data_IF_255392773925
#
_entry.id   IF_255392773925
#
_cell.length_a   1.000
_cell.length_b   1.000
_cell.length_c   1.000
_cell.angle_alpha   90.00
_cell.angle_beta   90.00
_cell.angle_gamma   90.00
#
_symmetry.space_group_name_H-M   'P 1'
#
loop_
_entity.id
_entity.type
_entity.pdbx_description
1 polymer ?
#
# COMPACT_ATOMS: atom_id res chain seq x y z
N UNK A 1 4.75 -6.05 1.64
CA UNK A 1 4.82 -5.21 2.39
C UNK A 1 5.82 -4.31 2.96
N UNK A 2 6.91 -4.99 3.13
CA UNK A 2 8.06 -4.38 4.11
C UNK A 2 9.04 -4.02 2.73
N UNK A 3 9.42 -4.62 1.66
CA UNK A 3 9.68 -3.70 0.58
C UNK A 3 9.05 -2.50 0.37
N UNK A 4 7.96 -2.84 0.09
CA UNK A 4 6.80 -1.98 -0.64
C UNK A 4 7.09 -0.33 0.14
N UNK A 5 6.90 -0.29 1.38
CA UNK A 5 7.48 0.55 2.41
C UNK A 5 8.92 1.35 2.01
N UNK A 6 9.72 0.55 1.97
CA UNK A 6 11.16 0.69 1.72
C UNK A 6 10.69 1.07 0.27
N UNK A 7 10.44 1.13 -0.81
CA UNK A 7 10.17 1.88 -2.19
C UNK A 7 9.70 2.91 -2.15
N UNK A 8 8.48 3.20 -1.31
CA UNK A 8 7.92 4.54 -1.12
C UNK A 8 8.25 5.11 -0.23
N UNK A 9 9.33 4.82 0.72
CA UNK A 9 10.41 5.43 1.15
C UNK A 9 11.45 6.36 0.28
N UNK A 10 12.02 6.16 -0.69
CA UNK A 10 13.02 5.55 -1.04
C UNK A 10 12.16 6.97 -2.37
N UNK A 11 11.21 6.89 -2.78
CA UNK A 11 10.50 7.17 -4.10
C UNK A 11 10.04 8.99 -3.23
N UNK A 12 10.14 9.02 -1.90
CA UNK A 12 9.61 10.01 -1.34
C UNK A 12 11.03 11.28 -1.14
N UNK A 13 12.36 9.99 -1.16
CA UNK A 13 14.02 10.55 -0.50
C UNK A 13 14.02 11.05 -2.00
N UNK A 14 13.49 10.67 -3.10
CA UNK A 14 14.12 11.10 -4.39
C UNK A 14 13.36 12.54 -5.15
N UNK A 15 12.47 13.01 -4.36
CA UNK A 15 11.63 14.20 -4.58
C UNK A 15 10.38 13.86 -5.95
N UNK A 16 9.84 12.44 -5.67
CA UNK A 16 8.98 12.55 -6.93
C UNK A 16 7.93 12.13 -6.47
N UNK A 17 7.53 12.19 -5.48
CA UNK A 17 6.19 12.24 -4.22
C UNK A 17 6.32 12.56 -3.08
N UNK A 18 5.49 13.56 -2.76
CA UNK A 18 5.20 14.00 -1.37
C UNK A 18 4.49 13.14 -1.17
N UNK A 19 4.12 12.39 -1.01
CA UNK A 19 2.85 11.34 -0.53
C UNK A 19 2.80 9.65 -1.62
N UNK A 20 4.35 9.29 -1.86
CA UNK A 20 4.09 8.16 -2.51
C UNK A 20 3.29 7.04 -2.36
N UNK A 21 2.81 6.52 -3.63
CA UNK A 21 1.62 5.55 -3.71
C UNK A 21 2.02 3.93 -4.09
N UNK A 22 1.28 2.72 -3.91
CA UNK A 22 2.09 1.78 -4.11
C UNK A 22 0.59 0.75 -4.81
N UNK A 23 0.85 -0.13 -5.48
CA UNK A 23 -0.05 -0.60 -5.78
C UNK A 23 0.65 -2.30 -5.60
N UNK A 24 0.37 -3.44 -4.43
CA UNK A 24 0.57 -4.61 -4.74
C UNK A 24 -0.41 -5.51 -5.13
N UNK A 25 -0.15 -6.76 -5.64
CA UNK A 25 -1.08 -7.09 -6.38
C UNK A 25 -0.58 -8.67 -6.10
N UNK A 26 -0.99 -10.05 -5.31
CA UNK A 26 -0.75 -10.91 -5.18
C UNK A 26 -0.47 -11.85 -6.06
N UNK A 27 0.10 -13.01 -6.14
CA UNK A 27 0.41 -13.84 -7.12
C UNK A 27 -1.25 -14.83 -7.67
N UNK A 28 -0.87 -15.04 -8.90
CA UNK A 28 -2.19 -15.29 -9.61
C UNK A 28 -3.78 -14.88 -9.67
N UNK A 29 -3.36 -13.29 -9.12
CA UNK A 29 -4.14 -12.07 -9.87
C UNK A 29 -3.93 -10.94 -9.85
N UNK A 30 -4.85 -10.28 -11.50
CA UNK A 30 -4.63 -9.40 -12.12
C UNK A 30 -5.90 -8.56 -11.77
N UNK A 31 -5.16 -7.06 -11.69
CA UNK A 31 -6.00 -5.56 -11.84
C UNK A 31 -6.14 -5.15 -13.16
N UNK A 32 -7.72 -5.02 -13.37
CA UNK A 32 -8.10 -4.97 -14.61
C UNK A 32 -8.44 -2.76 -14.25
N UNK A 33 -7.75 -2.26 -15.45
CA UNK A 33 -7.63 -0.80 -14.76
C UNK A 33 -8.43 -0.33 -16.20
N UNK A 34 -9.56 0.68 -15.93
CA UNK A 34 -10.57 0.98 -17.39
C UNK A 34 -10.28 2.76 -17.42
N UNK A 35 -10.41 3.13 -19.05
CA UNK A 35 -10.38 3.98 -18.99
C UNK A 35 -10.30 5.43 -18.21
N UNK A 36 -11.51 5.03 -17.32
CA UNK A 36 -11.93 6.07 -16.48
C UNK A 36 -11.25 6.08 -15.02
N UNK A 37 -10.20 4.82 -14.81
CA UNK A 37 -9.09 4.58 -13.60
C UNK A 37 -9.73 3.63 -12.77
N UNK A 38 -11.20 3.17 -12.59
CA UNK A 38 -11.70 2.46 -11.80
C UNK A 38 -11.38 0.65 -11.91
N UNK A 39 -10.41 0.23 -10.90
CA UNK A 39 -10.10 -0.93 -11.08
C UNK A 39 -10.36 -2.05 -10.23
N UNK A 40 -10.75 -3.13 -10.72
CA UNK A 40 -11.54 -4.26 -10.32
C UNK A 40 -10.32 -5.71 -10.64
N UNK A 41 -10.42 -6.49 -9.77
CA UNK A 41 -9.87 -7.74 -10.00
C UNK A 41 -10.18 -9.17 -10.10
N UNK A 42 -9.44 -9.57 -10.79
CA UNK A 42 -9.77 -11.21 -11.10
C UNK A 42 -8.70 -11.86 -10.81
N UNK A 43 -8.56 -13.16 -10.50
CA UNK A 43 -7.91 -14.53 -10.14
C UNK A 43 -8.43 -14.48 -8.57
N UNK A 44 -7.93 -15.27 -8.01
CA UNK A 44 -8.08 -16.13 -6.11
C UNK A 44 -7.34 -15.13 -5.48
N UNK A 45 -6.43 -14.17 -5.53
CA UNK A 45 -6.15 -13.20 -4.06
C UNK A 45 -6.55 -11.93 -4.27
N UNK A 46 -5.79 -10.77 -3.40
CA UNK A 46 -6.20 -9.69 -2.72
C UNK A 46 -4.95 -8.52 -3.60
N UNK A 47 -5.80 -7.57 -3.81
CA UNK A 47 -4.70 -6.39 -4.13
C UNK A 47 -4.58 -5.17 -2.73
N UNK A 48 -3.49 -4.26 -2.66
CA UNK A 48 -3.35 -3.38 -1.66
C UNK A 48 -2.76 -2.52 -2.58
N UNK A 49 -3.83 -1.13 -2.13
CA UNK A 49 -3.26 -0.19 -2.44
C UNK A 49 -2.86 0.75 -1.43
N UNK A 50 -1.70 1.00 -1.52
CA UNK A 50 -0.96 1.76 -0.27
C UNK A 50 -1.05 3.48 -0.60
N UNK A 51 -0.80 4.12 0.54
CA UNK A 51 -0.41 5.71 0.51
C UNK A 51 0.51 5.92 1.80
N UNK A 52 1.29 6.38 1.72
CA UNK A 52 2.47 7.18 2.41
C UNK A 52 1.55 8.46 3.32
N UNK A 53 1.42 8.81 4.33
CA UNK A 53 1.32 9.87 5.07
C UNK A 53 1.88 10.91 4.52
N UNK A 54 3.36 10.95 4.03
CA UNK A 54 4.09 11.66 3.84
C UNK A 54 5.62 11.63 4.03
N UNK A 55 6.59 12.27 4.55
CA UNK A 55 8.06 12.20 4.85
C UNK A 55 8.34 10.69 5.98
N UNK A 56 8.86 9.97 5.48
CA UNK A 56 9.40 9.00 6.54
C UNK A 56 10.16 9.41 7.98
N UNK A 57 10.26 8.63 9.02
CA UNK A 57 10.98 9.34 10.12
C UNK A 57 12.43 8.86 9.91
N UNK A 58 12.55 7.88 9.55
CA UNK A 58 14.18 7.03 9.10
C UNK A 58 14.10 6.41 7.82
N UNK A 59 14.71 6.77 6.74
CA UNK A 59 14.75 6.42 5.38
C UNK A 59 16.36 6.22 5.00
N UNK A 60 17.07 5.56 5.70
CA UNK A 60 19.02 5.16 5.22
C UNK A 60 19.22 3.82 4.92
N UNK A 61 20.41 3.75 3.94
CA UNK A 61 20.80 2.52 3.40
C UNK A 61 21.34 2.35 4.67
N UNK A 62 21.58 0.56 4.76
CA UNK A 62 22.07 -0.17 5.98
C UNK A 62 20.86 0.51 7.56
N UNK A 63 20.05 1.16 7.29
CA UNK A 63 19.40 1.91 8.81
C UNK A 63 17.99 0.96 8.91
N UNK A 64 17.58 0.43 9.78
CA UNK A 64 16.11 -0.42 9.81
C UNK A 64 15.07 0.76 9.70
N UNK A 65 14.17 0.31 8.90
CA UNK A 65 13.57 1.60 8.33
C UNK A 65 12.18 2.22 9.28
N UNK A 66 12.05 3.06 10.02
CA UNK A 66 11.01 3.63 10.64
C UNK A 66 9.98 4.47 9.35
N UNK A 67 8.94 4.32 9.03
CA UNK A 67 7.25 4.85 8.43
C UNK A 67 6.24 4.35 8.86
N UNK A 68 5.48 5.00 9.46
CA UNK A 68 4.83 5.05 10.24
C UNK A 68 3.28 5.39 9.26
N UNK A 69 2.31 4.69 9.43
CA UNK A 69 1.01 4.93 9.12
C UNK A 69 0.53 4.93 7.94
N UNK A 70 1.43 4.38 7.38
CA UNK A 70 1.24 4.06 5.95
C UNK A 70 -0.29 3.50 5.26
N UNK A 71 -0.82 4.11 4.73
CA UNK A 71 -2.61 3.83 4.70
C UNK A 71 -2.48 2.59 3.79
N UNK A 72 -3.64 1.94 4.28
CA UNK A 72 -3.86 0.18 3.15
C UNK A 72 -5.44 0.27 2.76
N UNK A 73 -5.57 0.19 1.59
CA UNK A 73 -7.00 -0.01 1.50
C UNK A 73 -6.86 -1.70 0.44
N UNK A 74 -7.22 -2.68 1.16
CA UNK A 74 -7.22 -3.85 0.49
C UNK A 74 -8.47 -4.34 -0.20
N UNK A 75 -8.91 -5.12 -1.33
CA UNK A 75 -9.91 -5.50 -2.36
C UNK A 75 -9.23 -7.10 -2.63
N UNK A 76 -10.52 -8.03 -2.86
CA UNK A 76 -10.64 -8.79 -3.38
C UNK A 76 -11.50 -8.84 -4.69
N UNK A 77 -12.08 -10.05 -5.40
CA UNK A 77 -12.78 -9.89 -6.64
C UNK A 77 -14.21 -9.45 -6.38
N UNK A 78 -14.53 -9.25 -5.44
CA UNK A 78 -15.76 -8.82 -4.75
C UNK A 78 -15.87 -6.91 -4.68
N UNK A 79 -14.37 -6.18 -4.31
CA UNK A 79 -14.37 -5.22 -4.20
C UNK A 79 -13.98 -4.16 -5.74
N UNK A 80 -13.78 -2.51 -5.43
CA UNK A 80 -13.08 -2.26 -6.67
C UNK A 80 -12.63 -0.88 -6.11
N UNK A 81 -11.59 -0.40 -6.47
CA UNK A 81 -10.41 0.92 -6.86
C UNK A 81 -10.63 1.94 -7.78
N UNK A 82 -10.94 3.30 -7.64
CA UNK A 82 -10.44 4.15 -8.49
C UNK A 82 -9.23 5.24 -8.20
N UNK A 83 -8.15 4.74 -9.23
CA UNK A 83 -6.84 5.15 -9.44
C UNK A 83 -6.69 6.86 -9.73
N UNK A 84 -7.42 7.68 -10.10
CA UNK A 84 -7.78 8.55 -10.17
C UNK A 84 -7.84 9.32 -8.66
N UNK A 85 -9.27 8.88 -8.07
CA UNK A 85 -9.82 9.48 -6.68
C UNK A 85 -9.12 8.79 -5.42
N UNK A 86 -7.92 8.14 -5.91
CA UNK A 86 -7.50 6.97 -5.00
C UNK A 86 -8.57 6.50 -3.70
N UNK A 87 -9.75 5.82 -3.91
CA UNK A 87 -10.52 5.70 -3.09
C UNK A 87 -11.12 4.10 -3.09
N UNK A 88 -11.92 3.44 -2.72
CA UNK A 88 -12.03 2.00 -3.19
C UNK A 88 -13.53 1.95 -2.52
N UNK A 89 -14.43 0.48 -2.53
CA UNK A 89 -15.41 0.07 -2.36
C UNK A 89 -15.46 -1.68 -2.25
N UNK A 90 -16.17 -2.03 -1.35
CA UNK A 90 -15.98 -3.21 -0.68
C UNK A 90 -14.81 -3.85 -0.36
N UNK A 91 -13.46 -2.92 0.29
CA UNK A 91 -12.90 -3.83 0.21
C UNK A 91 -12.45 -3.35 2.40
N UNK A 92 -11.25 -3.41 2.77
CA UNK A 92 -10.94 -3.26 3.65
C UNK A 92 -10.05 -2.19 4.05
N UNK A 93 -10.04 -1.33 4.87
CA UNK A 93 -9.24 0.06 5.33
C UNK A 93 -8.07 -0.47 6.28
N UNK A 94 -6.87 -0.61 6.69
CA UNK A 94 -5.62 -0.13 7.65
C UNK A 94 -5.06 0.28 7.53
N UNK A 95 -3.88 0.45 8.59
CA UNK A 95 -2.43 1.34 8.13
C UNK A 95 -1.87 -0.15 8.79
N UNK A 96 -0.42 0.22 8.20
CA UNK A 96 0.76 -0.42 8.58
C UNK A 96 1.92 0.28 8.62
N UNK A 97 2.70 -0.17 9.46
CA UNK A 97 3.80 0.68 9.52
C UNK A 97 5.09 0.00 9.55
N UNK A 98 6.25 0.75 9.64
CA UNK A 98 7.28 -0.46 9.95
C UNK A 98 7.96 0.90 11.18
N UNK A 99 8.38 -0.07 12.50
CA UNK A 99 9.20 0.91 13.86
C UNK A 99 10.74 0.06 13.74
N UNK A 100 11.19 0.81 13.45
CA UNK A 100 13.02 0.19 13.78
C UNK A 100 13.00 -1.18 12.43
N UNK A 101 12.12 -1.43 11.86
CA UNK A 101 12.19 -2.35 10.52
C UNK A 101 11.09 -3.50 10.64
N UNK A 102 10.50 -3.38 11.83
CA UNK A 102 9.42 -4.34 12.13
C UNK A 102 7.73 -4.14 12.08
N UNK A 103 7.48 -4.70 11.18
CA UNK A 103 6.30 -4.49 10.54
C UNK A 103 4.85 -4.32 11.50
N UNK A 104 4.08 -3.52 11.64
CA UNK A 104 3.08 -3.55 12.40
C UNK A 104 1.68 -3.53 12.01
N UNK A 105 0.45 -3.73 12.04
CA UNK A 105 -0.75 -3.49 11.23
C UNK A 105 -1.99 -3.03 12.43
N UNK A 106 -2.41 -2.14 11.58
CA UNK A 106 -3.96 -2.15 12.78
C UNK A 106 -5.60 -2.56 12.04
N UNK A 107 -5.10 -4.04 11.08
CA UNK A 107 -6.10 -4.90 10.36
C UNK A 107 -6.09 -6.00 11.97
N UNK A 108 -7.29 -6.62 11.83
CA UNK A 108 -7.28 -7.24 13.31
C UNK A 108 -6.78 -8.66 13.22
N UNK A 109 -6.31 -9.03 14.59
CA UNK A 109 -5.05 -9.98 15.11
C UNK A 109 -3.36 -9.65 14.70
N UNK A 110 -3.57 -7.38 14.23
CA UNK A 110 -2.44 -7.72 13.81
C UNK A 110 -1.41 -7.75 12.41
N UNK A 111 -2.37 -8.95 11.70
CA UNK A 111 -2.50 -9.43 10.12
C UNK A 111 -1.49 -8.42 9.45
N UNK A 112 -0.77 -8.40 8.63
CA UNK A 112 -0.18 -7.37 7.87
C UNK A 112 -1.22 -7.34 5.97
N UNK A 113 -1.56 -8.29 5.97
CA UNK A 113 -1.79 -9.07 4.84
C UNK A 113 -3.44 -9.19 4.95
#
# INVERSE_FOLDING_TARGET
>A
MGRDLAFMCRIYLNGWSNTPRDIAIDERTALLIDSTGNATLVGSSTAYFMQAPGAPQVCQSKTPLTYQNISVYRINSTGSFNLSRWTGKGGISYSVSANAGVLSSTLSGGLIY
#
